data_IF_723512977658
#
_entry.id   IF_723512977658
#
_cell.length_a   1.000
_cell.length_b   1.000
_cell.length_c   1.000
_cell.angle_alpha   90.00
_cell.angle_beta   90.00
_cell.angle_gamma   90.00
#
_symmetry.space_group_name_H-M   'P 1'
#
loop_
_entity.id
_entity.type
_entity.pdbx_description
1 polymer ?
#
# COMPACT_ATOMS: atom_id res chain seq x y z
N UNK A 1 3.13 -14.47 4.94
CA UNK A 1 2.55 -13.33 5.08
C UNK A 1 4.03 -12.73 6.56
N UNK A 2 4.64 -11.86 6.29
CA UNK A 2 5.30 -11.51 7.40
C UNK A 2 4.80 -10.68 8.12
N UNK A 3 5.44 -9.83 9.65
CA UNK A 3 5.03 -8.77 10.40
C UNK A 3 4.83 -7.61 9.94
N UNK A 4 5.74 -7.38 8.97
CA UNK A 4 6.08 -6.37 8.51
C UNK A 4 5.30 -5.71 7.21
N UNK A 5 5.16 -7.14 6.52
CA UNK A 5 3.85 -6.50 5.06
C UNK A 5 2.64 -6.72 5.86
N UNK A 6 2.23 -7.79 7.15
CA UNK A 6 0.77 -7.38 7.68
C UNK A 6 1.26 -5.59 8.22
N UNK A 7 1.80 -4.87 8.92
CA UNK A 7 1.69 -3.83 9.59
C UNK A 7 1.89 -2.81 8.31
N UNK A 8 2.53 -3.10 7.02
CA UNK A 8 2.40 -2.14 6.42
C UNK A 8 0.92 -2.22 5.36
N UNK A 9 0.63 -2.95 5.35
CA UNK A 9 -1.01 -3.30 4.59
C UNK A 9 -1.89 -2.36 5.80
N UNK A 10 -2.17 -2.80 7.12
CA UNK A 10 -2.80 -2.57 8.13
C UNK A 10 -2.35 -0.66 8.17
N UNK A 11 -1.15 -0.45 8.39
CA UNK A 11 -1.03 1.30 7.81
C UNK A 11 -1.59 1.43 6.77
N UNK A 12 -1.78 1.12 5.71
CA UNK A 12 -2.30 1.47 4.38
C UNK A 12 -3.92 1.71 4.41
N UNK A 13 -4.16 0.48 4.77
CA UNK A 13 -5.68 0.62 5.40
C UNK A 13 -6.29 1.11 6.12
N UNK A 14 -5.47 1.61 6.96
CA UNK A 14 -5.68 2.98 7.54
C UNK A 14 -6.08 4.29 7.34
N UNK A 15 -5.28 4.53 6.06
CA UNK A 15 -5.03 5.61 5.32
C UNK A 15 -6.00 5.87 4.44
N UNK A 16 -6.38 4.51 3.38
CA UNK A 16 -7.37 4.49 2.27
C UNK A 16 -8.47 4.11 2.38
N UNK A 17 -8.70 3.70 4.15
CA UNK A 17 -10.07 2.82 4.21
C UNK A 17 -10.03 1.57 3.99
N UNK A 18 -10.59 0.95 4.44
CA UNK A 18 -10.89 -0.95 4.52
C UNK A 18 -11.45 -1.24 2.90
N UNK A 19 -12.44 -0.32 2.72
CA UNK A 19 -13.27 -0.53 1.39
C UNK A 19 -12.20 -0.45 -0.24
N UNK A 20 -11.56 0.85 -0.08
CA UNK A 20 -10.81 0.90 -0.91
C UNK A 20 -9.19 0.14 -1.06
N UNK A 21 -9.25 -0.71 0.32
CA UNK A 21 -8.10 -1.51 0.68
C UNK A 21 -8.58 -3.23 -0.15
N UNK A 22 -10.28 -3.53 -0.13
CA UNK A 22 -10.11 -4.66 -0.13
C UNK A 22 -10.64 -4.72 -1.80
N UNK A 23 -10.69 -4.01 -2.12
CA UNK A 23 -10.65 -3.67 -3.77
C UNK A 23 -9.35 -3.71 -4.78
N UNK A 24 -8.36 -3.22 -3.64
CA UNK A 24 -6.85 -3.14 -4.08
C UNK A 24 -6.55 -3.57 -4.82
N UNK A 25 -6.07 -2.96 -6.01
CA UNK A 25 -4.89 -4.29 -7.12
C UNK A 25 -3.71 -4.85 -6.04
N UNK A 26 -3.10 -3.78 -4.86
CA UNK A 26 -2.37 -4.25 -3.83
C UNK A 26 -2.80 -5.32 -3.52
N UNK A 27 -3.70 -6.02 -2.53
CA UNK A 27 -4.50 -7.27 -2.26
C UNK A 27 -4.43 -8.09 -3.15
N UNK A 28 -5.16 -7.90 -4.16
CA UNK A 28 -4.84 -9.12 -5.50
C UNK A 28 -3.47 -9.76 -5.76
N UNK A 29 -2.38 -8.95 -5.21
CA UNK A 29 -1.04 -9.46 -5.76
C UNK A 29 -0.76 -9.66 -5.24
N UNK A 30 -0.66 -9.29 -3.80
CA UNK A 30 -0.74 -10.33 -2.55
C UNK A 30 -0.70 -11.58 -2.17
N UNK A 31 -2.49 -11.43 -2.37
CA UNK A 31 -2.98 -12.81 -2.26
C UNK A 31 -2.46 -13.78 -3.42
N UNK A 32 -2.04 -13.17 -4.50
CA UNK A 32 -1.54 -14.02 -5.75
C UNK A 32 0.32 -14.48 -5.66
N UNK A 33 0.51 -14.15 -4.42
CA UNK A 33 1.84 -14.36 -4.21
C UNK A 33 2.99 -13.21 -4.86
N UNK A 34 2.35 -11.92 -5.45
CA UNK A 34 3.06 -11.24 -6.10
C UNK A 34 3.59 -9.88 -4.81
N UNK A 35 4.38 -10.42 -4.18
CA UNK A 35 5.26 -9.87 -2.75
C UNK A 35 5.64 -8.22 -3.65
N UNK A 36 6.97 -8.53 -4.72
CA UNK A 36 7.10 -7.36 -5.42
C UNK A 36 6.31 -6.40 -6.25
N UNK A 37 5.21 -6.82 -7.13
CA UNK A 37 3.87 -6.23 -7.56
C UNK A 37 3.21 -5.92 -6.20
N UNK A 38 3.06 -6.27 -5.57
CA UNK A 38 1.99 -5.57 -4.34
C UNK A 38 2.87 -4.56 -3.90
N UNK A 39 4.48 -4.19 -3.62
CA UNK A 39 5.14 -3.38 -2.85
C UNK A 39 4.97 -2.36 -3.70
N UNK A 40 5.01 -2.19 -5.42
CA UNK A 40 5.13 -1.17 -6.15
C UNK A 40 3.62 -0.71 -6.55
N UNK A 41 2.40 -1.34 -5.17
CA UNK A 41 1.16 -0.61 -6.26
C UNK A 41 0.77 0.21 -5.06
N UNK A 42 1.93 0.35 -3.83
CA UNK A 42 1.29 1.34 -3.15
C UNK A 42 1.90 2.75 -3.45
N UNK A 43 2.62 3.15 -4.64
CA UNK A 43 3.32 4.12 -5.11
C UNK A 43 1.46 5.06 -5.76
N UNK A 44 1.04 3.86 -6.38
CA UNK A 44 -0.47 4.72 -6.92
C UNK A 44 -1.32 5.50 -5.94
N UNK A 45 -1.22 5.01 -4.57
CA UNK A 45 -1.91 5.74 -4.06
C UNK A 45 -1.87 7.00 -3.08
N UNK A 46 -1.04 7.81 -3.94
CA UNK A 46 -0.75 9.24 -3.74
C UNK A 46 -1.32 10.50 -4.00
N UNK A 47 -2.64 10.55 -4.56
CA UNK A 47 -3.57 11.38 -5.08
C UNK A 47 -4.07 11.68 -3.52
N UNK A 48 -5.09 13.08 -3.72
CA UNK A 48 -6.13 13.30 -2.65
C UNK A 48 -6.66 14.97 -3.40
N UNK A 49 -7.78 15.05 -3.48
CA UNK A 49 -8.80 16.10 -3.96
C UNK A 49 -8.39 16.34 -5.62
N UNK A 50 -7.71 14.87 -6.24
CA UNK A 50 -7.54 15.31 -7.61
C UNK A 50 -6.00 15.50 -7.51
N UNK A 51 -5.47 15.48 -7.03
CA UNK A 51 -3.64 15.98 -7.19
C UNK A 51 -3.19 15.14 -6.46
N UNK A 52 -1.66 14.75 -6.92
CA UNK A 52 -0.79 13.99 -5.98
C UNK A 52 -0.13 14.93 -4.88
N UNK A 53 0.10 14.05 -3.75
CA UNK A 53 0.34 14.87 -2.61
C UNK A 53 1.62 14.15 -1.94
N UNK A 54 2.70 15.39 -1.86
CA UNK A 54 4.08 14.62 -1.46
C UNK A 54 4.51 14.09 0.08
N UNK A 55 3.08 14.36 0.96
CA UNK A 55 3.02 13.45 1.84
C UNK A 55 2.86 12.38 1.75
N UNK A 56 1.67 12.05 1.31
CA UNK A 56 1.03 10.47 1.07
C UNK A 56 2.51 10.08 -0.48
N UNK A 57 2.73 10.54 -1.01
CA UNK A 57 4.15 9.76 -1.32
C UNK A 57 5.24 9.51 -1.05
N UNK A 58 5.53 9.72 0.56
CA UNK A 58 6.56 10.04 0.78
C UNK A 58 5.96 8.61 2.21
N UNK A 59 4.76 8.54 2.21
CA UNK A 59 4.01 7.43 3.48
C UNK A 59 3.96 6.14 2.49
N UNK A 60 3.48 6.40 1.32
CA UNK A 60 3.42 5.01 -0.24
C UNK A 60 4.97 4.26 0.37
N UNK A 61 6.13 5.02 -0.26
CA UNK A 61 7.41 4.72 -0.20
C UNK A 61 8.05 3.94 1.01
N UNK A 62 7.26 4.67 1.98
CA UNK A 62 7.68 3.94 3.54
C UNK A 62 7.15 2.54 4.12
N UNK A 63 5.84 2.46 3.71
CA UNK A 63 5.13 1.63 3.94
C UNK A 63 5.80 0.52 2.64
N UNK A 64 5.89 0.59 1.54
CA UNK A 64 6.46 -0.38 0.93
C UNK A 64 7.94 -1.10 1.01
N UNK A 65 8.73 0.01 1.69
CA UNK A 65 9.92 -0.18 2.35
C UNK A 65 9.88 -1.57 3.75
N UNK A 66 8.72 -1.00 4.34
CA UNK A 66 8.99 -1.88 5.57
C UNK A 66 8.07 -3.10 5.13
N UNK A 67 7.21 -3.20 4.44
CA UNK A 67 6.35 -4.28 3.58
C UNK A 67 7.17 -5.27 2.79
N UNK A 68 8.86 -4.91 2.28
CA UNK A 68 10.00 -5.41 1.75
C UNK A 68 10.34 -6.10 2.55
N UNK A 69 10.86 -5.86 3.57
CA UNK A 69 11.74 -6.64 4.46
C UNK A 69 11.31 -7.69 5.32
#
# INVERSE_FOLDING_TARGET
MTQNQFDAMVSFAFNVGTSAFVTSTLLKKHLAGDYAGAAKEFSRWNRGGGKVLVGLTKRRAAEAALYLT
#
